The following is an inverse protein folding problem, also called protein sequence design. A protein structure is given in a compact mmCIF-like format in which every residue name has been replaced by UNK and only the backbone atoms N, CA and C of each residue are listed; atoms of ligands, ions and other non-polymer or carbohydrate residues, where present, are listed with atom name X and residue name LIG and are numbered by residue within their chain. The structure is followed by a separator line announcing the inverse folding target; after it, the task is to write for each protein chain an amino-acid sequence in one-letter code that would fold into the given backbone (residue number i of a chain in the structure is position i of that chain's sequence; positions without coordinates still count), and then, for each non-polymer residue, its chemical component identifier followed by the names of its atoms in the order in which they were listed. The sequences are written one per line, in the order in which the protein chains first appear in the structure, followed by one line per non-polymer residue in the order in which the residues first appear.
data_IF_124670415114
#
_entry.id   IF_124670415114
#
_cell.length_a   1.000
_cell.length_b   1.000
_cell.length_c   1.000
_cell.angle_alpha   90.00
_cell.angle_beta   90.00
_cell.angle_gamma   90.00
#
_symmetry.space_group_name_H-M   'P 1'
#
loop_
_entity.id
_entity.type
_entity.pdbx_description
1 polymer ?
#
# COMPACT_ATOMS: atom_id res chain seq x y z
N UNK A 1 -21.72 0.90 -4.88
CA UNK A 1 -20.58 0.69 -4.54
C UNK A 1 -20.45 -0.69 -4.53
N UNK A 2 -19.34 -1.17 -5.60
CA UNK A 2 -19.06 -2.46 -5.37
C UNK A 2 -18.15 -3.09 -3.92
N UNK A 3 -18.22 -4.40 -3.38
CA UNK A 3 -17.56 -4.79 -2.83
C UNK A 3 -16.17 -4.59 -2.49
N UNK A 4 -15.44 -4.18 -1.88
CA UNK A 4 -14.16 -3.96 -1.59
C UNK A 4 -13.50 -5.44 -2.08
N UNK A 5 -12.58 -5.91 -3.31
CA UNK A 5 -11.33 -6.78 -3.61
C UNK A 5 -10.72 -7.19 -2.89
N UNK A 6 -10.36 -8.78 -1.72
CA UNK A 6 -9.13 -8.27 -1.28
C UNK A 6 -8.62 -8.47 -2.35
N UNK A 7 -6.60 -8.65 -2.42
CA UNK A 7 -5.72 -8.73 -3.28
C UNK A 7 -4.87 -9.86 -2.83
N UNK A 8 -4.31 -9.15 -1.43
CA UNK A 8 -3.38 -9.93 -0.55
C UNK A 8 -3.36 -9.55 1.22
N UNK A 9 -3.02 -10.56 1.93
CA UNK A 9 -2.79 -10.25 2.94
C UNK A 9 -1.78 -10.47 3.77
N UNK A 10 -0.95 -9.92 4.83
CA UNK A 10 0.56 -10.43 5.64
C UNK A 10 0.24 -10.18 6.75
N UNK A 11 0.69 -10.68 7.93
CA UNK A 11 0.80 -10.47 8.85
C UNK A 11 2.80 -10.18 9.39
N UNK A 12 3.23 -8.71 9.38
CA UNK A 12 4.71 -8.47 9.67
C UNK A 12 4.83 -8.10 11.31
N UNK A 13 5.54 -8.60 12.47
CA UNK A 13 5.24 -8.98 13.82
C UNK A 13 3.91 -8.88 14.64
N UNK A 14 3.21 -7.77 14.90
CA UNK A 14 2.31 -7.39 15.32
C UNK A 14 1.15 -7.09 14.13
N UNK A 15 1.39 -6.73 13.84
CA UNK A 15 0.82 -5.72 12.78
C UNK A 15 0.33 -6.62 11.44
N UNK A 16 -0.65 -6.35 11.40
CA UNK A 16 -1.59 -7.30 10.29
C UNK A 16 -1.88 -6.30 8.74
N UNK A 17 -1.32 -6.57 7.52
CA UNK A 17 -1.97 -5.60 6.61
C UNK A 17 -2.48 -5.99 5.47
N UNK A 18 -3.21 -5.33 4.94
CA UNK A 18 -4.47 -5.93 3.88
C UNK A 18 -4.48 -5.07 2.69
N UNK A 19 -4.42 -5.63 1.62
CA UNK A 19 -4.74 -4.84 0.40
C UNK A 19 -5.50 -5.41 -0.31
N UNK A 20 -6.42 -4.12 -1.20
CA UNK A 20 -7.35 -4.22 -1.45
C UNK A 20 -7.79 -3.34 -3.00
N UNK A 21 -8.42 -3.56 -3.63
CA UNK A 21 -9.19 -3.06 -4.87
C UNK A 21 -10.58 -2.55 -4.19
N UNK A 22 -10.34 -0.90 -3.88
CA UNK A 22 -11.70 -0.35 -3.95
C UNK A 22 -12.29 0.27 -4.91
N UNK A 23 -13.30 0.54 -5.07
CA UNK A 23 -14.14 1.85 -5.99
C UNK A 23 -13.79 2.83 -5.35
N UNK A 24 -13.36 3.87 -5.77
CA UNK A 24 -12.94 5.63 -5.20
C UNK A 24 -13.80 5.93 -6.24
N UNK A 25 -13.90 7.70 -6.14
CA UNK A 25 -14.45 8.75 -6.49
C UNK A 25 -14.96 8.71 -7.97
N UNK A 26 -15.61 8.71 -8.56
CA UNK A 26 -16.01 8.72 -10.12
C UNK A 26 -15.95 7.03 -10.89
N UNK A 27 -15.87 6.74 -9.71
CA UNK A 27 -16.13 4.68 -10.41
C UNK A 27 -14.86 4.50 -11.06
N UNK A 28 -13.39 5.12 -10.46
CA UNK A 28 -12.52 4.81 -10.53
C UNK A 28 -12.14 3.96 -9.82
N UNK A 29 -11.24 2.87 -10.13
CA UNK A 29 -10.44 1.64 -9.13
C UNK A 29 -9.17 2.35 -8.75
N UNK A 30 -9.06 1.75 -7.42
CA UNK A 30 -7.92 2.31 -6.41
C UNK A 30 -7.51 1.11 -6.17
N UNK A 31 -6.26 0.81 -5.73
CA UNK A 31 -5.50 0.06 -4.88
C UNK A 31 -4.96 0.43 -3.68
N UNK A 32 -5.32 -0.52 -2.64
CA UNK A 32 -5.19 0.26 -1.16
C UNK A 32 -4.57 -1.07 -0.40
N UNK A 33 -3.65 0.17 0.93
CA UNK A 33 -2.88 -0.81 1.60
C UNK A 33 -3.28 -0.52 2.69
N UNK A 34 -4.20 -1.23 4.01
CA UNK A 34 -4.73 -0.70 5.56
C UNK A 34 -3.67 -1.67 6.54
N UNK A 35 -3.69 -1.47 7.44
CA UNK A 35 -3.31 -2.20 8.55
C UNK A 35 -4.19 -2.20 9.91
N UNK A 36 -3.78 -3.24 10.21
CA UNK A 36 -5.23 -3.35 12.04
C UNK A 36 -6.28 -2.65 11.84
N UNK A 37 -7.42 -3.15 10.80
CA UNK A 37 -8.34 -2.70 10.29
C UNK A 37 -8.79 -1.37 10.34
N UNK A 38 -8.13 -0.25 9.84
CA UNK A 38 -7.76 1.33 10.40
C UNK A 38 -8.47 1.47 9.21
N UNK A 39 -9.40 2.34 9.63
CA UNK A 39 -10.90 3.10 8.46
C UNK A 39 -9.94 3.59 7.17
N UNK A 40 -8.95 4.24 7.38
CA UNK A 40 -8.24 4.85 6.41
C UNK A 40 -6.99 4.03 5.62
N UNK A 41 -6.43 4.38 4.62
CA UNK A 41 -5.90 3.66 3.39
C UNK A 41 -4.58 4.36 4.10
N UNK A 42 -3.15 3.28 4.71
CA UNK A 42 -2.00 3.94 4.82
C UNK A 42 -1.51 4.12 3.26
N UNK A 43 -1.38 3.39 2.53
CA UNK A 43 -1.25 3.87 0.96
C UNK A 43 -2.70 3.74 0.26
N UNK A 44 -2.70 4.56 -1.14
CA UNK A 44 -3.65 4.50 -1.79
C UNK A 44 -3.19 4.85 -3.32
N UNK A 45 -3.68 4.03 -4.44
CA UNK A 45 -2.65 4.09 -5.72
C UNK A 45 -3.96 4.43 -6.46
N UNK A 46 -4.29 5.33 -7.11
CA UNK A 46 -6.09 5.80 -8.05
C UNK A 46 -5.42 6.15 -9.23
N UNK A 47 -6.13 5.94 -10.31
CA UNK A 47 -6.37 5.94 -11.36
C UNK A 47 -6.98 7.46 -11.32
N UNK A 48 -6.14 8.37 -12.51
CA UNK A 48 -5.84 10.11 -12.25
C UNK A 48 -7.44 10.39 -13.31
N UNK A 49 -7.60 9.62 -14.26
CA UNK A 49 -9.11 9.85 -15.19
C UNK A 49 -8.44 8.38 -16.11
N UNK A 50 -9.73 8.20 -15.87
CA UNK A 50 -10.69 6.97 -16.72
C UNK A 50 -9.90 6.19 -18.26
N UNK A 51 -9.39 7.39 -18.83
CA UNK A 51 -8.68 7.29 -20.27
C UNK A 51 -7.28 7.20 -19.64
N UNK A 52 -7.07 8.02 -18.86
CA UNK A 52 -5.38 8.24 -18.55
C UNK A 52 -4.52 6.59 -18.21
N UNK A 53 -3.26 6.13 -18.72
CA UNK A 53 -2.65 5.18 -17.85
C UNK A 53 -1.61 5.60 -16.71
N UNK A 54 -2.06 6.69 -15.85
CA UNK A 54 -1.37 7.84 -15.21
C UNK A 54 -2.38 7.34 -14.06
N UNK A 55 -1.64 7.81 -12.65
CA UNK A 55 -1.85 6.81 -11.47
C UNK A 55 -1.07 7.77 -9.93
N UNK A 56 -2.21 8.28 -9.70
CA UNK A 56 -1.59 9.15 -8.30
C UNK A 56 -1.36 8.16 -7.07
N UNK A 57 -0.33 8.31 -6.08
CA UNK A 57 -0.21 7.71 -5.42
C UNK A 57 -0.21 8.82 -3.82
N UNK A 58 -1.24 8.29 -3.05
CA UNK A 58 -1.66 8.83 -1.85
C UNK A 58 -0.96 8.07 -0.75
N UNK A 59 0.14 8.61 -0.02
CA UNK A 59 0.51 8.17 1.75
C UNK A 59 -0.41 8.53 2.69
N UNK A 60 -0.73 8.25 3.20
CA UNK A 60 -1.68 8.33 4.41
C UNK A 60 -0.41 8.99 5.70
N UNK A 61 0.13 10.23 5.76
CA UNK A 61 1.02 10.90 6.60
C UNK A 61 0.60 10.07 8.15
N UNK A 62 -0.35 10.24 8.66
CA UNK A 62 -1.16 9.97 9.80
C UNK A 62 -1.05 8.77 10.04
N UNK A 63 -1.55 7.87 9.13
CA UNK A 63 -1.13 6.79 9.33
C UNK A 63 0.27 5.88 9.64
N UNK A 64 1.33 6.78 8.66
CA UNK A 64 2.47 6.62 8.98
C UNK A 64 3.08 6.80 10.00
N UNK A 65 2.48 7.71 10.47
CA UNK A 65 3.01 8.44 12.54
C UNK A 65 2.66 7.51 13.15
N UNK A 66 0.78 6.94 13.10
CA UNK A 66 0.77 5.45 14.09
C UNK A 66 1.52 4.26 14.30
N UNK A 67 1.95 4.15 12.22
CA UNK A 67 3.03 2.92 12.32
C UNK A 67 4.05 2.95 12.62
N UNK A 68 4.76 4.00 13.12
CA UNK A 68 5.66 4.18 13.77
C UNK A 68 5.94 3.98 15.58
N UNK A 69 4.35 4.36 16.08
CA UNK A 69 4.45 4.17 17.30
C UNK A 69 4.51 2.43 17.80
N UNK A 70 3.83 1.75 16.34
CA UNK A 70 3.91 0.30 16.37
C UNK A 70 5.20 -0.80 15.97
N UNK A 71 6.13 -0.10 15.57
CA UNK A 71 7.09 -0.76 15.34
C UNK A 71 8.09 -1.67 16.26
N UNK A 72 8.70 -2.32 16.11
CA UNK A 72 9.62 -2.74 16.72
C UNK A 72 10.68 -1.88 17.34
N UNK A 73 11.26 -2.41 18.77
CA UNK A 73 11.88 -1.37 19.22
C UNK A 73 13.52 -1.92 19.16
N UNK A 74 13.48 -2.70 18.34
CA UNK A 74 14.76 -3.96 17.68
C UNK A 74 15.16 -3.44 16.51
N UNK A 75 16.23 -2.65 16.29
CA UNK A 75 16.86 -2.03 14.73
C UNK A 75 16.72 -3.28 13.59
N UNK A 76 17.03 -4.74 14.20
CA UNK A 76 17.41 -5.85 13.21
C UNK A 76 15.80 -5.83 12.72
N UNK A 77 14.99 -6.23 13.89
CA UNK A 77 13.62 -6.50 13.15
C UNK A 77 12.85 -5.30 12.63
N UNK A 78 13.46 -4.08 12.80
CA UNK A 78 12.79 -2.72 12.01
C UNK A 78 13.41 -3.42 10.62
N UNK A 79 14.35 -3.24 10.65
CA UNK A 79 14.84 -3.76 9.11
C UNK A 79 13.91 -4.88 8.29
N UNK A 80 13.86 -5.77 9.10
CA UNK A 80 13.46 -7.43 8.45
C UNK A 80 11.91 -6.71 8.33
N UNK A 81 11.35 -6.08 9.20
CA UNK A 81 10.08 -5.83 9.11
C UNK A 81 9.75 -4.61 7.77
N UNK A 82 10.33 -3.89 7.38
CA UNK A 82 10.35 -2.78 6.46
C UNK A 82 10.44 -3.98 5.51
N UNK A 83 11.75 -4.42 5.21
CA UNK A 83 11.73 -5.73 3.66
C UNK A 83 10.71 -6.20 3.49
N UNK A 84 9.97 -7.07 4.51
CA UNK A 84 8.84 -7.53 4.16
C UNK A 84 7.40 -6.93 3.33
N UNK A 85 7.51 -5.85 4.72
CA UNK A 85 6.15 -4.73 4.10
C UNK A 85 6.59 -4.26 2.60
N UNK A 86 7.99 -4.20 2.31
CA UNK A 86 8.28 -3.61 0.90
C UNK A 86 7.48 -5.34 -0.12
N UNK A 87 8.15 -6.16 0.44
CA UNK A 87 8.05 -7.33 -0.71
C UNK A 87 6.53 -7.44 -0.95
N UNK A 88 5.76 -7.28 0.44
CA UNK A 88 4.39 -7.17 0.32
C UNK A 88 3.34 -6.72 -0.34
N UNK A 89 3.78 -5.23 -0.30
CA UNK A 89 3.31 -4.23 -0.70
C UNK A 89 3.32 -4.49 -2.81
N UNK A 90 4.94 -4.89 -2.94
CA UNK A 90 4.93 -5.02 -4.57
C UNK A 90 4.54 -6.31 -5.09
N UNK A 91 4.55 -7.21 -3.91
CA UNK A 91 3.68 -8.47 -4.78
C UNK A 91 2.14 -8.30 -5.11
N UNK A 92 1.75 -7.52 -4.00
CA UNK A 92 0.21 -7.54 -3.55
C UNK A 92 -0.40 -6.34 -4.85
N UNK A 93 0.50 -5.28 -5.16
CA UNK A 93 0.39 -4.85 -6.47
C UNK A 93 0.36 -5.63 -7.85
N UNK A 94 1.47 -6.63 -7.81
CA UNK A 94 1.40 -7.52 -9.08
C UNK A 94 0.07 -8.04 -9.13
N UNK A 95 -0.39 -8.75 -8.26
CA UNK A 95 -1.56 -9.55 -7.97
C UNK A 95 -2.83 -8.74 -8.63
N UNK A 96 -2.89 -7.04 -7.93
CA UNK A 96 -3.94 -6.19 -8.09
C UNK A 96 -4.01 -6.21 -9.72
N UNK A 97 -2.67 -5.71 -10.58
CA UNK A 97 -2.79 -5.79 -12.44
C UNK A 97 -2.97 -6.94 -12.49
N UNK A 98 -2.95 -8.52 -12.27
CA UNK A 98 -3.72 -9.36 -12.78
C UNK A 98 -5.11 -9.23 -12.50
N UNK A 99 -5.76 -8.89 -11.59
CA UNK A 99 -7.28 -8.66 -11.26
C UNK A 99 -7.99 -7.65 -11.74
N UNK A 100 -7.34 -6.56 -11.25
CA UNK A 100 -8.41 -5.26 -12.26
C UNK A 100 -7.99 -4.91 -13.52
N UNK A 101 -6.48 -5.39 -14.26
CA UNK A 101 -6.49 -4.50 -15.89
C UNK A 101 -5.97 -6.05 -15.93
N UNK A 102 -7.38 -6.56 -17.26
CA UNK A 102 -6.90 -7.92 -18.23
C UNK A 102 -6.19 -7.37 -18.84
N UNK A 103 -5.59 -6.06 -19.47
CA UNK A 103 -4.47 -6.00 -20.74
C UNK A 103 -4.12 -4.41 -20.18
N UNK A 104 -4.56 -3.59 -19.60
CA UNK A 104 -4.24 -1.80 -19.25
C UNK A 104 -2.56 -1.87 -18.57
N UNK A 105 -1.53 -1.08 -19.18
CA UNK A 105 -0.40 -0.57 -18.36
C UNK A 105 -0.52 0.55 -17.56
N UNK A 106 -0.94 0.27 -16.22
CA UNK A 106 -0.74 1.06 -15.45
C UNK A 106 0.45 1.48 -14.55
N UNK A 107 1.15 2.60 -15.00
CA UNK A 107 2.46 3.16 -14.21
C UNK A 107 2.72 3.22 -12.65
N UNK A 108 2.54 1.76 -12.19
CA UNK A 108 2.15 2.30 -10.70
C UNK A 108 4.09 1.67 -10.44
N UNK A 109 4.29 1.67 -8.99
CA UNK A 109 5.21 1.79 -8.21
C UNK A 109 6.97 1.32 -8.39
N UNK A 110 7.14 1.96 -9.60
CA UNK A 110 8.35 2.30 -10.16
C UNK A 110 9.35 3.69 -9.23
N UNK A 111 8.38 4.19 -9.01
CA UNK A 111 9.25 5.53 -8.39
C UNK A 111 9.45 5.63 -6.75
N UNK A 112 11.03 5.37 -6.94
CA UNK A 112 12.00 4.80 -5.73
C UNK A 112 11.58 5.72 -4.24
N UNK A 113 10.70 7.18 -4.70
CA UNK A 113 11.02 7.92 -3.37
C UNK A 113 9.93 7.62 -2.41
N UNK A 114 8.72 6.34 -2.52
CA UNK A 114 7.64 6.01 -1.80
C UNK A 114 7.99 5.20 -0.17
N UNK A 115 9.23 4.18 -0.94
CA UNK A 115 9.87 3.30 -0.35
C UNK A 115 10.58 4.06 0.27
N UNK A 116 11.42 5.02 0.15
CA UNK A 116 12.02 5.93 0.97
C UNK A 116 11.77 6.56 1.83
N UNK A 117 10.42 7.18 2.14
CA UNK A 117 9.29 7.58 3.54
C UNK A 117 9.09 6.50 4.21
N UNK A 118 8.76 5.69 4.06
CA UNK A 118 8.59 4.38 4.71
C UNK A 118 9.92 3.80 5.12
N UNK A 119 11.14 3.71 4.44
CA UNK A 119 12.09 3.38 5.23
C UNK A 119 12.82 4.14 6.34
N UNK A 120 13.07 6.00 5.91
CA UNK A 120 12.97 6.63 6.71
C UNK A 120 12.17 6.85 8.35
N UNK A 121 10.92 6.15 7.86
CA UNK A 121 9.65 6.22 9.25
C UNK A 121 10.27 4.80 10.07
N UNK A 122 10.49 3.55 9.36
CA UNK A 122 11.14 2.60 10.11
C UNK A 122 12.63 2.35 10.63
N UNK A 123 13.48 3.30 9.87
CA UNK A 123 15.12 3.14 10.22
C UNK A 123 15.16 4.50 10.97
N UNK A 124 14.79 5.73 11.21
CA UNK A 124 15.22 6.91 11.85
C UNK A 124 14.69 6.21 14.07
N UNK A 125 15.45 6.68 14.30
CA UNK A 125 15.25 6.23 16.14
C UNK A 125 14.34 7.27 16.88
#
# INVERSE_FOLDING_TARGET
MKNPVLVDKITIGTIEFAAYIVEYENNLEAFTIYYQHEKEPLLMFQQIDSGANEVEIKVNQEMVDKLQLLKSKDPQQRKAHYIAFREFALNAEQKAKEIALKDKKLYYLTDVQLIKCLEQAYLVD
#
